data_IF_361286535760
#
_entry.id   IF_361286535760
#
_cell.length_a   1.000
_cell.length_b   1.000
_cell.length_c   1.000
_cell.angle_alpha   90.00
_cell.angle_beta   90.00
_cell.angle_gamma   90.00
#
_symmetry.space_group_name_H-M   'P 1'
#
loop_
_entity.id
_entity.type
_entity.pdbx_description
1 polymer ?
#
# COMPACT_ATOMS: atom_id res chain seq x y z
N UNK A 1 73.08 -21.92 -64.94
CA UNK A 1 72.43 -22.79 -64.08
C UNK A 1 71.33 -22.18 -63.29
N UNK A 2 69.88 -22.43 -63.62
CA UNK A 2 69.26 -21.70 -63.31
C UNK A 2 68.50 -22.64 -62.00
N UNK A 3 68.23 -22.39 -60.74
CA UNK A 3 67.49 -23.23 -59.91
C UNK A 3 65.97 -23.38 -59.73
N UNK A 4 65.55 -23.90 -60.32
CA UNK A 4 63.87 -24.86 -60.66
C UNK A 4 63.47 -24.56 -58.59
N UNK A 5 62.99 -23.36 -58.16
CA UNK A 5 62.01 -23.69 -57.22
C UNK A 5 60.86 -24.69 -56.94
N UNK A 6 60.45 -25.42 -56.69
CA UNK A 6 59.65 -26.55 -57.18
C UNK A 6 58.44 -25.68 -55.87
N UNK A 7 57.30 -25.37 -56.28
CA UNK A 7 56.01 -24.62 -55.87
C UNK A 7 55.86 -25.53 -54.38
N UNK A 8 55.75 -25.33 -53.14
CA UNK A 8 55.41 -26.18 -52.07
C UNK A 8 53.98 -25.86 -52.17
N UNK A 9 53.42 -27.01 -52.49
CA UNK A 9 51.56 -27.10 -52.44
C UNK A 9 51.35 -26.94 -50.72
N UNK A 10 51.32 -26.33 -49.85
CA UNK A 10 50.64 -26.00 -48.44
C UNK A 10 49.35 -26.52 -48.47
N UNK A 11 49.63 -28.17 -48.22
CA UNK A 11 48.42 -28.33 -47.99
C UNK A 11 47.46 -28.09 -46.46
N UNK A 12 46.18 -27.77 -46.85
CA UNK A 12 45.41 -26.47 -45.87
C UNK A 12 45.45 -27.69 -44.54
N UNK A 13 45.44 -27.87 -43.28
CA UNK A 13 45.09 -28.69 -42.37
C UNK A 13 43.35 -29.12 -42.45
N UNK A 14 42.76 -30.34 -42.56
CA UNK A 14 41.42 -30.40 -42.68
C UNK A 14 40.79 -29.24 -41.97
N UNK A 15 40.04 -28.24 -42.31
CA UNK A 15 38.89 -27.66 -41.66
C UNK A 15 37.26 -27.87 -41.60
N UNK A 16 37.47 -29.46 -41.48
CA UNK A 16 36.09 -30.33 -41.65
C UNK A 16 35.45 -30.11 -39.80
N UNK A 17 36.85 -30.44 -39.23
CA UNK A 17 36.52 -30.50 -37.47
C UNK A 17 36.18 -29.57 -36.64
N UNK A 18 35.86 -28.17 -37.43
CA UNK A 18 35.75 -27.34 -36.47
C UNK A 18 34.31 -26.83 -36.49
N UNK A 19 33.71 -27.42 -37.40
CA UNK A 19 32.02 -27.04 -37.59
C UNK A 19 31.18 -27.78 -36.92
N UNK A 20 31.79 -29.09 -35.98
CA UNK A 20 30.72 -29.40 -34.67
C UNK A 20 30.82 -28.92 -33.30
N UNK A 21 30.62 -27.40 -33.86
CA UNK A 21 30.11 -26.85 -32.30
C UNK A 21 28.56 -27.01 -31.81
N UNK A 22 28.10 -28.13 -31.36
CA UNK A 22 26.91 -28.84 -30.77
C UNK A 22 26.20 -27.08 -30.73
N UNK A 23 25.16 -26.79 -30.87
CA UNK A 23 24.69 -25.27 -30.49
C UNK A 23 23.31 -25.59 -29.38
N UNK A 24 24.21 -26.73 -28.12
CA UNK A 24 23.32 -26.40 -27.23
C UNK A 24 23.58 -25.25 -26.45
N UNK A 25 24.37 -23.90 -26.87
CA UNK A 25 23.54 -22.48 -26.34
C UNK A 25 22.67 -22.30 -26.84
N UNK A 26 22.21 -22.37 -28.18
CA UNK A 26 20.80 -21.61 -28.67
C UNK A 26 19.69 -22.54 -28.13
N UNK A 27 19.72 -23.58 -27.68
CA UNK A 27 18.26 -24.21 -26.98
C UNK A 27 18.36 -24.47 -25.09
N UNK A 28 19.13 -23.51 -24.39
CA UNK A 28 19.41 -23.96 -23.30
C UNK A 28 19.16 -22.35 -22.41
N UNK A 29 19.41 -21.10 -23.76
CA UNK A 29 18.95 -19.90 -23.38
C UNK A 29 17.38 -19.78 -23.52
N UNK A 30 16.54 -19.86 -24.02
CA UNK A 30 15.26 -20.18 -24.20
C UNK A 30 14.48 -20.91 -23.14
N UNK A 31 15.01 -21.94 -22.89
CA UNK A 31 13.99 -22.94 -21.66
C UNK A 31 14.72 -22.01 -20.48
N UNK A 32 16.06 -21.64 -19.85
CA UNK A 32 15.99 -20.71 -19.02
C UNK A 32 15.32 -19.55 -18.63
N UNK A 33 15.81 -18.72 -19.73
CA UNK A 33 14.86 -17.18 -19.89
C UNK A 33 13.77 -17.34 -19.70
N UNK A 34 12.99 -18.25 -20.21
CA UNK A 34 11.73 -18.36 -20.25
C UNK A 34 11.06 -19.03 -18.91
N UNK A 35 11.89 -19.82 -18.23
CA UNK A 35 11.40 -20.24 -16.63
C UNK A 35 11.34 -18.84 -15.55
N UNK A 36 12.55 -18.32 -15.70
CA UNK A 36 12.71 -16.98 -14.93
C UNK A 36 11.60 -16.06 -15.31
N UNK A 37 10.93 -15.86 -16.37
CA UNK A 37 9.77 -15.14 -16.90
C UNK A 37 8.51 -15.72 -15.34
N UNK A 38 7.78 -16.96 -15.69
CA UNK A 38 7.50 -17.71 -15.27
C UNK A 38 7.82 -17.94 -13.63
N UNK A 39 8.63 -17.96 -13.56
CA UNK A 39 8.92 -17.63 -11.51
C UNK A 39 8.38 -16.09 -11.19
N UNK A 40 8.88 -15.13 -12.04
CA UNK A 40 8.62 -13.79 -12.10
C UNK A 40 7.30 -13.63 -11.63
N UNK A 41 6.51 -13.97 -13.11
CA UNK A 41 4.96 -14.19 -12.79
C UNK A 41 4.44 -14.81 -11.75
N UNK A 42 5.10 -15.46 -11.36
CA UNK A 42 4.02 -16.71 -10.50
C UNK A 42 4.75 -15.74 -8.89
N UNK A 43 5.84 -15.41 -8.57
CA UNK A 43 5.60 -14.59 -7.40
C UNK A 43 4.87 -13.57 -7.47
N UNK A 44 4.67 -12.63 -8.71
CA UNK A 44 3.93 -11.86 -8.29
C UNK A 44 2.53 -11.90 -8.16
N UNK A 45 2.31 -12.54 -8.59
CA UNK A 45 0.25 -13.30 -8.35
C UNK A 45 0.84 -13.44 -7.18
N UNK A 46 1.75 -14.57 -6.07
CA UNK A 46 1.61 -14.81 -5.04
C UNK A 46 1.72 -13.44 -4.46
N UNK A 47 2.59 -12.70 -4.44
CA UNK A 47 2.54 -11.49 -3.62
C UNK A 47 1.45 -10.63 -3.83
N UNK A 48 0.35 -10.28 -4.96
CA UNK A 48 -0.95 -9.92 -5.27
C UNK A 48 -2.02 -10.96 -4.18
N UNK A 49 -1.79 -12.28 -4.23
CA UNK A 49 -2.55 -13.11 -3.55
C UNK A 49 -2.40 -12.68 -1.96
N UNK A 50 -1.26 -12.89 -1.58
CA UNK A 50 -0.55 -12.33 0.18
C UNK A 50 -1.27 -11.09 0.71
N UNK A 51 -1.34 -10.07 -0.62
CA UNK A 51 -1.45 -8.68 -0.40
C UNK A 51 -2.66 -8.21 0.08
N UNK A 52 -3.78 -9.09 0.13
CA UNK A 52 -5.14 -8.87 -0.18
C UNK A 52 -5.90 -9.01 1.10
N UNK A 53 -6.27 -7.42 1.74
CA UNK A 53 -6.46 -7.37 3.45
C UNK A 53 -7.81 -8.35 3.47
N UNK A 54 -8.13 -9.02 4.62
CA UNK A 54 -9.10 -9.95 4.93
C UNK A 54 -9.94 -8.37 5.79
N UNK A 55 -11.03 -8.27 4.72
CA UNK A 55 -12.20 -7.42 4.83
C UNK A 55 -13.21 -8.09 5.25
N UNK A 56 -13.67 -7.84 6.45
CA UNK A 56 -14.98 -8.85 7.29
C UNK A 56 -15.87 -7.52 7.45
N UNK A 57 -17.08 -8.15 6.54
CA UNK A 57 -18.52 -7.61 6.42
C UNK A 57 -18.98 -7.77 8.02
N UNK A 58 -19.61 -6.22 8.59
CA UNK A 58 -20.47 -6.58 9.59
C UNK A 58 -21.74 -6.30 9.56
N UNK A 59 -22.24 -6.91 10.28
CA UNK A 59 -23.93 -6.50 10.43
C UNK A 59 -24.50 -4.88 11.16
N UNK A 60 -22.86 -5.21 12.10
CA UNK A 60 -23.44 -4.47 13.17
C UNK A 60 -22.23 -3.37 13.65
N UNK A 61 -22.28 -2.24 14.19
CA UNK A 61 -20.76 -1.80 14.44
C UNK A 61 -20.48 -2.12 16.10
N UNK A 62 -19.47 -2.61 16.73
CA UNK A 62 -19.08 -3.01 17.98
C UNK A 62 -20.04 -1.61 18.87
N UNK A 63 -20.57 -2.07 20.07
CA UNK A 63 -20.65 -0.56 20.85
C UNK A 63 -19.71 0.35 21.10
N UNK A 64 -18.26 -0.16 21.51
CA UNK A 64 -17.31 1.16 21.91
C UNK A 64 -17.29 1.94 20.42
N UNK A 65 -17.37 1.73 19.25
CA UNK A 65 -16.99 2.62 18.26
C UNK A 65 -18.32 3.46 17.69
N UNK A 66 -19.67 2.49 17.96
CA UNK A 66 -21.27 3.00 18.30
C UNK A 66 -21.02 4.21 18.86
N UNK A 67 -20.56 4.22 20.13
CA UNK A 67 -20.50 5.78 21.08
C UNK A 67 -19.42 6.83 20.09
N UNK A 68 -19.00 6.34 20.06
CA UNK A 68 -17.67 7.94 19.32
C UNK A 68 -18.35 7.77 18.43
N UNK A 69 -18.94 7.16 16.97
CA UNK A 69 -19.66 6.99 15.77
C UNK A 69 -20.79 7.10 15.69
N UNK A 70 -22.15 8.44 16.44
CA UNK A 70 -22.71 7.75 15.25
C UNK A 70 -23.33 7.75 14.18
N UNK A 71 -24.59 7.15 13.99
CA UNK A 71 -24.43 6.66 12.66
C UNK A 71 -26.09 6.92 12.00
N UNK A 72 -26.24 7.68 11.24
CA UNK A 72 -27.07 8.40 10.17
C UNK A 72 -28.06 7.20 10.13
N UNK A 73 -29.53 7.32 10.25
CA UNK A 73 -30.18 5.67 9.42
C UNK A 73 -29.91 4.91 9.52
N UNK A 74 -29.56 3.74 10.59
CA UNK A 74 -28.99 2.82 10.96
C UNK A 74 -29.96 1.28 10.11
N UNK A 75 -30.84 1.68 9.88
CA UNK A 75 -32.07 0.96 9.83
C UNK A 75 -31.30 0.81 7.61
N UNK A 76 -30.70 1.80 7.07
CA UNK A 76 -30.65 2.03 5.94
C UNK A 76 -29.11 2.05 5.42
N UNK A 77 -28.38 1.50 6.44
CA UNK A 77 -26.93 1.00 5.77
C UNK A 77 -26.96 -0.29 4.63
N UNK A 78 -26.28 0.08 4.27
CA UNK A 78 -26.45 -1.17 2.59
C UNK A 78 -24.89 -1.98 3.64
N UNK A 79 -23.84 -1.35 4.03
CA UNK A 79 -22.72 -2.05 4.05
C UNK A 79 -21.95 -1.40 5.12
N UNK A 80 -21.29 -2.04 6.56
CA UNK A 80 -20.14 -2.39 6.90
C UNK A 80 -19.20 -2.90 7.10
N UNK A 81 -17.60 -2.55 6.46
CA UNK A 81 -16.73 -3.26 6.33
C UNK A 81 -15.88 -3.16 7.32
N UNK A 82 -15.15 -4.22 7.70
CA UNK A 82 -14.18 -3.66 9.04
C UNK A 82 -13.27 -4.37 8.34
N UNK A 83 -11.33 -3.84 8.80
CA UNK A 83 -10.29 -3.96 8.71
C UNK A 83 -9.21 -3.95 9.86
N UNK A 84 -9.06 -4.95 9.86
CA UNK A 84 -7.91 -4.84 11.43
C UNK A 84 -6.30 -4.55 11.09
N UNK A 85 -6.26 -3.44 11.43
CA UNK A 85 -4.98 -2.50 11.07
C UNK A 85 -3.49 -3.23 10.99
N UNK A 86 -3.26 -4.04 12.36
CA UNK A 86 -2.24 -4.81 12.62
C UNK A 86 -2.75 -6.09 11.21
N UNK A 87 -3.70 -7.30 11.71
CA UNK A 87 -3.56 -7.81 10.01
C UNK A 87 -3.18 -7.49 8.92
N UNK A 88 -3.53 -6.33 8.72
CA UNK A 88 -3.59 -5.71 6.95
C UNK A 88 -2.11 -5.33 6.71
N UNK A 89 -1.29 -5.16 7.75
CA UNK A 89 0.14 -4.84 7.32
C UNK A 89 1.26 -5.39 7.92
N UNK A 90 0.95 -6.60 8.77
CA UNK A 90 2.13 -7.43 8.99
C UNK A 90 3.20 -8.10 8.32
N UNK A 91 2.25 -8.51 7.51
CA UNK A 91 2.99 -9.08 6.65
C UNK A 91 4.12 -8.13 5.42
N UNK A 92 3.53 -6.70 5.48
CA UNK A 92 4.63 -5.79 4.71
C UNK A 92 5.38 -4.72 5.50
N UNK A 93 4.77 -5.45 7.32
CA UNK A 93 6.03 -4.31 8.06
C UNK A 93 7.15 -5.79 8.04
N UNK A 94 7.20 -6.99 8.33
CA UNK A 94 7.63 -7.69 7.99
C UNK A 94 9.07 -7.77 6.95
N UNK A 95 8.12 -7.57 6.00
CA UNK A 95 9.22 -7.77 4.50
C UNK A 95 9.80 -6.06 4.51
N UNK A 96 9.05 -5.21 4.97
CA UNK A 96 9.64 -3.83 5.21
C UNK A 96 10.97 -3.57 6.30
N UNK A 97 11.29 -4.71 6.91
CA UNK A 97 12.56 -4.61 7.54
C UNK A 97 13.85 -4.52 6.93
N UNK A 98 13.96 -5.50 5.67
CA UNK A 98 15.01 -5.71 4.94
C UNK A 98 15.70 -4.24 4.57
N UNK A 99 14.75 -3.65 3.75
CA UNK A 99 14.60 -2.26 3.16
C UNK A 99 14.91 -1.46 4.17
N UNK A 100 14.50 -1.05 4.92
CA UNK A 100 14.58 -0.47 6.31
C UNK A 100 16.04 -0.49 7.21
N UNK A 101 15.98 -1.51 6.99
CA UNK A 101 17.77 -1.96 7.53
C UNK A 101 19.25 -1.42 6.57
N UNK A 102 18.45 -1.79 5.28
CA UNK A 102 20.06 -1.34 4.45
C UNK A 102 20.11 0.05 4.15
N UNK A 103 18.88 0.47 4.69
CA UNK A 103 18.86 2.39 3.98
C UNK A 103 19.00 3.05 5.27
N UNK A 104 18.84 2.38 6.50
CA UNK A 104 18.96 2.83 7.71
C UNK A 104 20.33 4.27 8.25
N UNK A 105 21.56 3.48 7.13
CA UNK A 105 22.38 4.33 8.01
C UNK A 105 22.42 5.31 6.57
N UNK A 106 21.83 5.38 5.57
CA UNK A 106 21.99 6.57 5.14
C UNK A 106 20.97 7.51 5.16
N UNK A 107 19.45 7.29 5.57
CA UNK A 107 18.80 7.83 5.88
C UNK A 107 19.12 8.77 7.43
N UNK A 108 19.94 7.98 8.43
CA UNK A 108 20.66 8.89 10.00
C UNK A 108 21.40 9.38 9.82
N UNK A 109 22.46 9.14 8.25
CA UNK A 109 23.27 10.58 7.84
C UNK A 109 22.53 11.90 7.55
N UNK A 110 21.48 11.77 6.76
CA UNK A 110 21.07 12.85 5.97
C UNK A 110 20.68 13.61 7.51
N UNK A 111 19.58 13.05 8.32
CA UNK A 111 18.87 13.35 9.34
C UNK A 111 19.87 14.31 10.48
N UNK A 112 20.96 13.53 10.10
CA UNK A 112 22.01 14.25 11.35
C UNK A 112 22.11 15.64 10.45
N UNK A 113 22.58 15.74 9.51
CA UNK A 113 22.80 17.21 8.49
C UNK A 113 21.56 18.25 8.69
N UNK A 114 20.34 17.77 8.97
CA UNK A 114 19.17 18.54 9.29
C UNK A 114 18.82 19.15 10.94
N UNK A 115 19.21 18.27 11.59
CA UNK A 115 18.61 18.45 13.43
C UNK A 115 20.31 18.75 13.87
N UNK A 116 20.19 19.68 13.90
CA UNK A 116 21.21 20.51 14.98
C UNK A 116 20.59 21.10 16.24
N UNK A 117 20.50 19.77 17.01
CA UNK A 117 20.26 19.57 18.01
C UNK A 117 21.31 19.58 19.59
N UNK A 118 21.05 20.49 20.01
CA UNK A 118 22.63 20.07 21.31
C UNK A 118 22.81 19.23 21.82
N UNK A 119 22.07 18.20 21.71
CA UNK A 119 21.74 17.30 22.73
C UNK A 119 21.15 15.60 21.74
N UNK A 120 21.89 15.56 20.30
CA UNK A 120 21.04 14.33 19.41
C UNK A 120 21.19 12.77 20.35
N UNK A 121 19.95 12.14 20.64
CA UNK A 121 19.72 10.82 21.22
C UNK A 121 21.27 10.32 20.54
N UNK A 122 21.67 9.05 20.90
CA UNK A 122 22.39 8.18 20.46
C UNK A 122 22.44 7.40 19.40
N UNK A 123 23.34 6.94 18.55
CA UNK A 123 23.27 6.89 17.05
C UNK A 123 22.20 5.48 16.88
N UNK A 124 22.48 4.66 18.03
CA UNK A 124 21.86 3.17 18.16
C UNK A 124 20.42 3.95 18.81
N UNK A 125 20.06 4.36 19.51
CA UNK A 125 18.37 4.91 19.95
C UNK A 125 17.88 5.67 18.91
N UNK A 126 18.32 6.14 17.66
CA UNK A 126 18.14 6.68 16.34
C UNK A 126 17.54 5.61 15.03
N UNK A 127 18.58 4.52 15.41
CA UNK A 127 18.24 3.21 14.60
C UNK A 127 17.19 2.38 15.15
N UNK A 128 17.08 2.12 16.40
CA UNK A 128 16.13 1.42 17.11
C UNK A 128 14.29 1.95 16.91
N UNK A 129 14.37 3.27 17.06
CA UNK A 129 13.13 4.12 16.74
C UNK A 129 12.94 3.99 15.26
N UNK A 130 14.17 4.22 14.19
CA UNK A 130 13.14 3.97 13.01
C UNK A 130 13.12 2.54 12.40
N UNK A 131 13.50 1.89 12.82
CA UNK A 131 13.35 0.26 12.65
C UNK A 131 11.90 0.22 13.48
N UNK A 132 11.78 1.17 14.37
CA UNK A 132 10.32 0.47 15.67
C UNK A 132 9.23 1.33 15.28
N UNK A 133 9.15 2.50 13.97
CA UNK A 133 8.10 3.17 13.49
C UNK A 133 7.66 2.08 12.27
N UNK A 134 6.26 2.20 12.33
CA UNK A 134 5.47 1.77 11.45
C UNK A 134 5.38 2.24 10.02
N UNK A 135 5.59 1.07 8.97
CA UNK A 135 5.59 1.81 7.52
C UNK A 135 4.54 1.93 7.31
N UNK A 136 3.28 1.34 7.91
CA UNK A 136 2.00 1.30 7.50
C UNK A 136 0.88 1.96 8.35
N UNK A 137 0.11 2.48 7.89
CA UNK A 137 -1.70 2.67 9.19
C UNK A 137 -1.32 1.37 9.73
N UNK A 138 -1.36 1.48 11.07
CA UNK A 138 -1.56 0.52 11.78
C UNK A 138 -3.10 0.40 12.49
N UNK A 139 -3.84 1.02 12.43
CA UNK A 139 -5.48 1.58 12.60
C UNK A 139 -6.22 0.68 11.95
N UNK A 140 -7.38 0.24 12.62
CA UNK A 140 -8.55 -0.38 12.42
C UNK A 140 -9.03 0.71 11.74
N UNK A 141 -9.65 -0.02 11.01
CA UNK A 141 -10.45 0.83 9.42
C UNK A 141 -12.34 -0.20 9.25
N UNK A 142 -13.13 0.95 9.79
CA UNK A 142 -14.68 0.65 9.72
C UNK A 142 -15.16 1.44 8.92
N UNK A 143 -15.61 1.01 7.34
CA UNK A 143 -16.01 2.02 6.47
C UNK A 143 -17.69 1.16 6.44
N UNK A 144 -18.34 2.77 6.44
CA UNK A 144 -19.59 1.92 6.34
C UNK A 144 -20.40 3.19 5.15
N UNK A 145 -21.41 2.59 4.25
CA UNK A 145 -21.91 2.66 3.22
C UNK A 145 -23.35 2.91 2.89
N UNK A 146 -23.68 4.45 2.91
CA UNK A 146 -25.13 4.55 2.35
C UNK A 146 -25.29 4.91 1.15
N UNK A 147 -26.52 3.98 0.38
CA UNK A 147 -27.19 4.47 -0.93
C UNK A 147 -28.50 4.96 -1.34
N UNK A 148 -28.51 5.99 -1.67
CA UNK A 148 -29.63 6.48 -2.32
C UNK A 148 -31.22 7.00 -0.63
N UNK A 149 -30.15 8.04 0.08
CA UNK A 149 -30.88 8.20 1.12
C UNK A 149 -31.74 9.46 0.96
N UNK A 150 -32.93 9.69 1.56
CA UNK A 150 -33.95 10.47 1.28
C UNK A 150 -33.19 11.75 1.70
N UNK A 151 -32.53 12.23 2.54
CA UNK A 151 -32.10 13.50 3.16
C UNK A 151 -31.22 13.98 2.30
N UNK A 152 -31.20 15.73 2.66
CA UNK A 152 -30.32 16.29 1.44
C UNK A 152 -28.83 15.94 2.14
N UNK A 153 -27.65 16.49 0.91
CA UNK A 153 -26.38 15.93 1.69
C UNK A 153 -25.47 16.88 2.55
N UNK A 154 -26.46 18.10 2.59
CA UNK A 154 -25.75 19.39 3.29
C UNK A 154 -26.16 18.71 4.78
N UNK A 155 -27.44 18.24 4.98
CA UNK A 155 -28.05 18.22 6.36
C UNK A 155 -27.61 16.75 6.81
N UNK A 156 -27.06 15.65 6.08
CA UNK A 156 -26.26 14.83 6.85
C UNK A 156 -24.91 15.34 6.98
N UNK A 157 -24.23 16.26 6.12
CA UNK A 157 -22.74 16.92 7.02
C UNK A 157 -23.19 16.90 7.76
N UNK A 158 -24.02 18.17 8.40
CA UNK A 158 -24.24 18.99 9.37
C UNK A 158 -24.53 17.50 10.17
N UNK A 159 -25.53 17.03 10.30
CA UNK A 159 -25.45 16.12 11.75
C UNK A 159 -24.15 15.49 11.65
N UNK A 160 -23.40 15.17 10.92
CA UNK A 160 -22.03 14.39 11.49
C UNK A 160 -21.16 15.76 11.92
N UNK A 161 -21.34 17.04 11.27
CA UNK A 161 -20.17 18.33 12.02
C UNK A 161 -20.48 17.82 13.60
N UNK A 162 -22.25 18.08 13.71
CA UNK A 162 -22.13 18.73 15.16
C UNK A 162 -22.52 17.10 16.18
N UNK A 163 -22.16 15.81 15.57
CA UNK A 163 -22.41 14.93 16.41
C UNK A 163 -20.55 14.51 16.89
N UNK A 164 -19.80 14.76 15.68
CA UNK A 164 -18.26 14.22 15.88
C UNK A 164 -17.73 15.69 16.79
N UNK A 165 -17.99 17.07 16.95
CA UNK A 165 -17.49 17.83 17.47
C UNK A 165 -18.28 17.72 19.01
N UNK A 166 -19.61 17.47 19.19
CA UNK A 166 -19.65 16.94 20.67
C UNK A 166 -18.80 16.00 21.09
N UNK A 167 -18.22 15.10 20.35
CA UNK A 167 -17.04 13.42 20.85
C UNK A 167 -15.86 14.79 20.70
N UNK A 168 -15.40 16.03 20.40
CA UNK A 168 -14.40 16.51 20.13
C UNK A 168 -13.52 16.54 19.00
N UNK A 169 -14.50 16.02 17.96
CA UNK A 169 -13.31 16.08 16.92
C UNK A 169 -13.05 17.15 16.23
N UNK A 170 -11.70 17.46 15.86
CA UNK A 170 -11.65 18.39 14.76
C UNK A 170 -11.93 18.16 13.43
N UNK A 171 -12.42 19.59 13.10
CA UNK A 171 -13.46 19.03 11.35
C UNK A 171 -11.28 20.13 10.87
N UNK A 172 -10.83 19.07 9.94
CA UNK A 172 -9.69 19.72 8.79
C UNK A 172 -10.17 20.42 7.80
N UNK A 173 -9.78 21.38 7.52
CA UNK A 173 -10.38 22.21 6.45
C UNK A 173 -10.96 21.57 5.26
N UNK A 174 -11.62 21.29 4.77
CA UNK A 174 -12.70 21.05 3.58
C UNK A 174 -12.01 20.35 2.48
N UNK A 175 -11.83 19.36 1.61
CA UNK A 175 -10.89 19.27 0.53
C UNK A 175 -12.20 19.58 -0.72
N UNK A 176 -12.60 20.66 -1.07
CA UNK A 176 -13.42 20.75 -2.18
C UNK A 176 -13.56 20.85 -3.28
N UNK A 177 -12.47 19.83 -3.24
CA UNK A 177 -12.46 19.16 -4.69
C UNK A 177 -12.89 18.30 -4.75
N UNK A 178 -13.22 17.55 -3.32
CA UNK A 178 -14.11 16.47 -3.78
C UNK A 178 -15.12 15.92 -2.86
N UNK A 179 -15.50 16.76 -2.27
CA UNK A 179 -16.73 16.63 -1.37
C UNK A 179 -16.18 15.76 -0.15
N UNK A 180 -14.78 15.63 0.22
CA UNK A 180 -14.57 14.94 1.59
C UNK A 180 -13.96 16.05 3.14
N UNK A 181 -14.78 15.46 3.95
CA UNK A 181 -14.37 15.81 5.35
C UNK A 181 -13.83 15.35 6.32
N UNK A 182 -12.67 15.44 6.70
CA UNK A 182 -11.75 15.18 7.45
C UNK A 182 -12.07 15.36 8.75
N UNK A 183 -12.30 14.91 9.59
CA UNK A 183 -12.52 15.09 11.08
C UNK A 183 -11.31 13.92 12.28
N UNK A 184 -10.48 14.91 12.90
CA UNK A 184 -9.54 14.59 14.07
C UNK A 184 -9.57 14.58 14.87
N UNK A 185 -9.06 13.63 16.12
CA UNK A 185 -9.56 13.53 17.37
C UNK A 185 -8.20 12.61 18.03
N UNK A 186 -6.85 13.11 18.83
CA UNK A 186 -5.76 11.97 19.04
C UNK A 186 -5.33 10.94 17.33
N UNK A 187 -5.65 10.06 18.01
CA UNK A 187 -5.41 8.56 16.96
C UNK A 187 -6.06 8.34 16.56
N UNK A 188 -7.18 8.51 16.33
CA UNK A 188 -8.99 8.36 15.86
C UNK A 188 -8.83 9.73 14.66
N UNK A 189 -9.67 9.29 13.57
CA UNK A 189 -9.79 9.81 12.25
C UNK A 189 -10.83 9.54 11.71
N UNK A 190 -12.17 10.49 11.43
CA UNK A 190 -13.17 10.28 10.36
C UNK A 190 -13.03 10.81 8.95
N UNK A 191 -13.36 10.57 8.11
CA UNK A 191 -13.23 10.82 6.46
C UNK A 191 -14.75 10.45 5.97
N UNK A 192 -15.73 11.34 5.82
CA UNK A 192 -16.93 11.84 5.59
C UNK A 192 -16.60 12.34 3.92
N UNK A 193 -17.58 11.08 2.65
CA UNK A 193 -17.80 10.94 1.73
C UNK A 193 -19.02 11.07 1.07
N UNK A 194 -19.44 12.16 0.75
CA UNK A 194 -20.62 12.51 0.07
C UNK A 194 -20.20 12.84 -1.53
N UNK A 195 -21.44 11.84 -2.54
CA UNK A 195 -21.50 11.89 -3.57
C UNK A 195 -23.05 11.95 -3.82
N UNK A 196 -22.67 13.06 -4.81
CA UNK A 196 -24.43 13.60 -4.66
C UNK A 196 -24.74 14.54 -6.46
N UNK A 197 -25.48 13.66 -7.19
CA UNK A 197 -25.74 14.55 -8.42
C UNK A 197 -27.52 15.09 -8.02
N UNK A 198 -27.38 17.19 -7.88
CA UNK A 198 -28.39 17.87 -8.43
C UNK A 198 -29.59 17.53 -8.62
N UNK A 199 -29.80 16.59 -9.77
CA UNK A 199 -31.09 16.33 -10.41
C UNK A 199 -31.95 15.20 -10.11
N UNK A 200 -31.27 14.79 -8.97
CA UNK A 200 -32.17 13.45 -8.23
C UNK A 200 -32.40 14.27 -6.52
N UNK A 201 -34.04 13.85 -6.02
CA UNK A 201 -34.20 14.31 -4.60
C UNK A 201 -32.87 13.50 -3.43
N UNK A 202 -32.46 13.83 -2.23
CA UNK A 202 -31.82 12.95 -1.44
C UNK A 202 -30.16 13.13 -1.64
N UNK A 203 -29.90 12.11 -1.26
CA UNK A 203 -28.77 11.73 -1.69
C UNK A 203 -28.06 10.68 -1.67
N UNK A 204 -26.92 10.27 -3.55
CA UNK A 204 -27.12 9.26 -3.96
C UNK A 204 -25.82 8.28 -3.52
N UNK A 205 -24.88 8.34 -2.40
CA UNK A 205 -24.46 8.31 -1.67
C UNK A 205 -23.52 8.79 -1.06
N UNK A 206 -23.07 8.24 0.33
CA UNK A 206 -22.17 8.73 1.31
C UNK A 206 -21.64 7.43 2.04
N UNK A 207 -20.61 7.86 2.48
CA UNK A 207 -19.51 7.16 3.19
C UNK A 207 -18.82 7.55 4.23
N UNK A 208 -18.87 6.73 5.34
CA UNK A 208 -17.61 7.22 6.40
C UNK A 208 -17.05 6.12 6.73
N UNK A 209 -15.51 6.57 6.65
CA UNK A 209 -13.95 5.81 6.89
C UNK A 209 -13.80 6.24 7.85
N UNK A 210 -13.66 5.21 9.14
CA UNK A 210 -13.30 5.53 10.16
C UNK A 210 -12.26 4.84 10.83
N UNK A 211 -11.20 5.25 11.43
CA UNK A 211 -9.65 4.94 11.73
C UNK A 211 -9.65 5.27 13.17
N UNK A 212 -9.40 3.92 13.81
CA UNK A 212 -9.51 4.08 15.27
C UNK A 212 -8.23 2.87 15.50
N UNK A 213 -7.59 3.13 17.08
CA UNK A 213 -6.13 2.65 17.06
C UNK A 213 -7.10 0.78 17.28
N UNK A 214 -5.93 -0.20 16.93
CA UNK A 214 -5.89 -1.39 17.07
C UNK A 214 -6.19 -1.70 18.55
N UNK A 215 -7.19 -2.47 19.03
CA UNK A 215 -8.12 -2.89 20.24
C UNK A 215 -8.65 -1.91 21.24
N UNK A 216 -10.10 -1.63 20.15
CA UNK A 216 -11.03 -1.16 21.12
C UNK A 216 -11.99 -2.28 21.35
#
# INVERSE_FOLDING_TARGET
MRRNRQSVTIQAPPIQELSKQRSCIKRSCTTGCGCLVFVFIGLFIFLQLLSRPNIKNLKELPEPIEKILPLYDKSNIDRIEYIQGGKKHQTIERLAVIPKFILSPIVLLLEKNIIDNDNPPSAWKRFTTFMDEPVTDQRDTYTIEWSRLPAEPSFILQFYIDALEKQSFVLQQPITSQQQYIFIKDNMQSIIYIRDNAKEQGTDYFSIIFYSPSNF
#
